data_IF_445276456209
#
_entry.id   IF_445276456209
#
_cell.length_a   1.000
_cell.length_b   1.000
_cell.length_c   1.000
_cell.angle_alpha   90.00
_cell.angle_beta   90.00
_cell.angle_gamma   90.00
#
_symmetry.space_group_name_H-M   'P 1'
#
loop_
_entity.id
_entity.type
_entity.pdbx_description
1 polymer ?
#
# COMPACT_ATOMS: atom_id res chain seq x y z
N UNK A 1 11.65 6.33 14.22
CA UNK A 1 11.14 5.70 12.70
C UNK A 1 10.83 6.81 11.77
N UNK A 2 11.86 6.79 11.06
CA UNK A 2 11.87 7.42 9.75
C UNK A 2 10.34 7.33 8.95
N UNK A 3 9.87 8.41 8.31
CA UNK A 3 8.65 8.22 8.00
C UNK A 3 8.20 7.14 6.32
N UNK A 4 7.65 6.17 6.55
CA UNK A 4 7.15 5.39 5.44
C UNK A 4 7.27 6.35 4.12
N UNK A 5 8.84 5.93 3.43
CA UNK A 5 8.85 6.43 1.85
C UNK A 5 7.54 6.01 1.32
N UNK A 6 6.75 6.56 0.63
CA UNK A 6 5.61 6.43 -0.28
C UNK A 6 6.05 6.17 -1.72
N UNK A 7 5.77 5.05 -2.14
CA UNK A 7 6.03 4.71 -3.99
C UNK A 7 5.69 6.15 -4.73
N UNK A 8 6.46 6.38 -5.61
CA UNK A 8 6.19 7.32 -6.74
C UNK A 8 4.77 6.53 -7.35
N UNK A 9 3.91 7.27 -8.41
CA UNK A 9 2.91 6.25 -9.05
C UNK A 9 3.45 5.54 -10.42
N UNK A 10 5.00 6.24 -10.73
CA UNK A 10 5.71 5.88 -11.37
C UNK A 10 6.13 4.45 -11.39
N UNK A 11 6.75 4.12 -9.86
CA UNK A 11 6.92 2.95 -9.42
C UNK A 11 6.16 2.06 -9.49
N UNK A 12 4.94 1.95 -8.89
CA UNK A 12 3.95 1.45 -8.87
C UNK A 12 3.19 0.65 -9.46
N UNK A 13 2.90 1.38 -10.81
CA UNK A 13 3.11 0.87 -11.94
C UNK A 13 3.92 0.12 -12.74
N UNK A 14 5.53 0.62 -13.03
CA UNK A 14 6.25 -0.47 -12.64
C UNK A 14 6.47 -1.73 -11.81
N UNK A 15 6.03 -1.58 -10.53
CA UNK A 15 5.99 -2.60 -9.79
C UNK A 15 5.03 -3.90 -10.42
N UNK A 16 3.77 -2.99 -10.98
CA UNK A 16 2.70 -4.07 -11.40
C UNK A 16 2.89 -4.89 -12.68
N UNK A 17 3.38 -4.04 -13.03
CA UNK A 17 4.12 -4.74 -14.58
C UNK A 17 4.76 -5.72 -14.45
N UNK A 18 6.16 -5.70 -13.92
CA UNK A 18 7.06 -6.90 -13.11
C UNK A 18 6.52 -7.85 -12.52
N UNK A 19 5.51 -7.58 -11.82
CA UNK A 19 4.56 -9.02 -10.85
C UNK A 19 3.61 -9.92 -12.34
N UNK A 20 2.90 -8.09 -13.28
CA UNK A 20 2.32 -9.70 -14.01
C UNK A 20 3.19 -10.31 -15.54
N UNK A 21 4.83 -10.03 -15.68
CA UNK A 21 5.17 -10.48 -16.10
C UNK A 21 6.00 -11.48 -15.58
N UNK A 22 5.60 -12.28 -14.28
CA UNK A 22 6.06 -13.04 -13.51
C UNK A 22 7.55 -13.04 -12.62
N UNK A 23 8.17 -11.87 -12.29
CA UNK A 23 9.01 -11.35 -11.77
C UNK A 23 8.59 -11.31 -10.51
N UNK A 24 9.72 -11.99 -9.50
CA UNK A 24 9.34 -12.21 -8.24
C UNK A 24 9.32 -10.94 -7.03
N UNK A 25 8.63 -10.71 -6.28
CA UNK A 25 9.00 -10.14 -5.19
C UNK A 25 10.22 -9.14 -4.78
N UNK A 26 11.13 -9.98 -4.73
CA UNK A 26 12.51 -9.72 -4.51
C UNK A 26 13.35 -8.82 -5.43
N UNK A 27 12.68 -10.05 -6.67
CA UNK A 27 13.61 -8.92 -7.73
C UNK A 27 12.82 -7.62 -8.20
N UNK A 28 11.83 -7.57 -7.86
CA UNK A 28 10.98 -6.45 -7.87
C UNK A 28 11.63 -5.44 -6.82
N UNK A 29 12.07 -6.10 -5.60
CA UNK A 29 12.63 -4.82 -4.61
C UNK A 29 13.68 -4.17 -5.33
N UNK A 30 14.77 -5.38 -5.78
CA UNK A 30 15.62 -4.90 -5.95
C UNK A 30 16.27 -4.11 -7.24
N UNK A 31 15.06 -3.97 -7.94
CA UNK A 31 14.93 -3.32 -9.16
C UNK A 31 14.50 -2.00 -9.20
N UNK A 32 13.24 -2.11 -8.51
CA UNK A 32 12.88 -0.17 -8.00
C UNK A 32 13.42 0.32 -6.72
N UNK A 33 14.64 -0.47 -5.55
CA UNK A 33 15.27 -0.06 -4.85
C UNK A 33 14.34 0.48 -3.60
N UNK A 34 13.30 -0.80 -3.48
CA UNK A 34 12.05 -0.45 -2.39
C UNK A 34 12.49 -1.84 -1.74
N UNK A 35 11.83 -1.59 -0.07
CA UNK A 35 12.07 -2.64 0.89
C UNK A 35 11.30 -3.85 0.31
N UNK A 36 11.25 -5.10 0.26
CA UNK A 36 10.47 -6.46 -0.20
C UNK A 36 9.03 -6.98 0.31
N UNK A 37 8.83 -6.14 1.82
CA UNK A 37 7.81 -6.22 2.43
C UNK A 37 6.78 -5.20 1.68
N UNK A 38 7.36 -3.73 1.58
CA UNK A 38 6.11 -2.35 0.92
C UNK A 38 5.66 -3.12 -0.82
N UNK A 39 7.00 -3.77 -1.04
CA UNK A 39 6.27 -4.67 -2.53
C UNK A 39 4.96 -5.78 -2.49
N UNK A 40 5.28 -6.05 -1.22
CA UNK A 40 4.42 -7.57 -1.09
C UNK A 40 3.55 -6.82 -0.30
N UNK A 41 3.19 -5.73 0.63
CA UNK A 41 1.99 -5.37 0.70
C UNK A 41 1.01 -4.57 -0.56
N UNK A 42 1.79 -3.86 -1.29
CA UNK A 42 1.20 -3.07 -2.71
C UNK A 42 1.01 -4.19 -3.61
N UNK A 43 1.37 -5.43 -3.27
CA UNK A 43 0.90 -6.60 -4.50
C UNK A 43 -0.23 -6.92 -3.71
N UNK A 44 -0.38 -7.37 -2.49
CA UNK A 44 -1.42 -7.82 -1.71
C UNK A 44 -2.89 -7.11 -2.38
N UNK A 45 -2.58 -5.41 -1.76
CA UNK A 45 -3.54 -4.82 -2.04
C UNK A 45 -3.93 -4.49 -3.54
N UNK A 46 -3.36 -4.13 -4.36
CA UNK A 46 -3.67 -4.78 -5.68
C UNK A 46 -4.83 -6.39 -6.05
N UNK A 47 -3.97 -7.24 -5.95
CA UNK A 47 -4.50 -8.47 -5.70
C UNK A 47 -6.18 -8.25 -5.01
N UNK A 48 -6.27 -7.47 -3.61
CA UNK A 48 -7.11 -7.83 -3.03
C UNK A 48 -8.64 -6.40 -3.44
N UNK A 49 -8.07 -5.57 -4.85
CA UNK A 49 -9.16 -4.70 -5.21
C UNK A 49 -9.38 -5.79 -7.00
N UNK A 50 -8.89 -6.78 -7.22
CA UNK A 50 -8.66 -7.47 -8.40
C UNK A 50 -7.94 -6.76 -9.47
N UNK A 51 -6.98 -6.28 -8.81
CA UNK A 51 -5.95 -4.94 -10.30
C UNK A 51 -5.05 -6.21 -10.51
N UNK A 52 -4.94 -6.66 -11.94
CA UNK A 52 -3.74 -7.27 -12.30
C UNK A 52 -3.64 -6.59 -13.43
N UNK A 53 -2.26 -6.47 -13.98
CA UNK A 53 -1.36 -6.29 -14.82
C UNK A 53 -2.17 -7.26 -16.50
N UNK A 54 -2.20 -6.87 -17.56
CA UNK A 54 -1.70 -4.96 -18.07
C UNK A 54 -3.41 -4.53 -17.34
N UNK A 55 -2.78 -3.50 -17.17
CA UNK A 55 -3.89 -2.25 -16.61
C UNK A 55 -4.38 -1.63 -17.15
N UNK A 56 -6.14 -1.22 -17.64
CA UNK A 56 -6.71 -0.90 -18.59
C UNK A 56 -6.13 0.75 -19.19
N UNK A 57 -6.23 0.49 -20.35
CA UNK A 57 -6.10 1.98 -20.87
C UNK A 57 -6.66 2.96 -20.57
N UNK A 58 -7.61 3.24 -19.81
CA UNK A 58 -8.14 4.79 -19.04
C UNK A 58 -7.92 4.44 -17.75
N UNK A 59 -7.17 3.72 -17.30
CA UNK A 59 -6.71 4.27 -15.73
C UNK A 59 -5.83 5.03 -15.54
N UNK A 60 -6.21 6.17 -15.36
CA UNK A 60 -5.37 6.93 -14.69
C UNK A 60 -4.50 6.60 -13.36
N UNK A 61 -3.28 7.72 -13.39
CA UNK A 61 -2.80 7.64 -11.73
C UNK A 61 -3.71 7.88 -10.68
N UNK A 62 -4.47 8.92 -10.78
CA UNK A 62 -5.42 8.98 -9.74
C UNK A 62 -6.47 7.84 -9.60
N UNK A 63 -6.81 7.02 -10.49
CA UNK A 63 -7.69 6.47 -10.50
C UNK A 63 -7.49 5.09 -9.93
N UNK A 64 -5.89 5.08 -10.70
CA UNK A 64 -5.25 3.85 -9.61
C UNK A 64 -4.82 4.20 -8.30
N UNK A 65 -4.29 5.44 -7.96
CA UNK A 65 -4.24 5.73 -6.56
C UNK A 65 -5.21 5.62 -5.38
N UNK A 66 -6.01 6.54 -6.00
CA UNK A 66 -7.61 5.80 -5.49
C UNK A 66 -8.14 4.60 -5.12
N UNK A 67 -8.06 3.60 -5.96
CA UNK A 67 -8.04 2.28 -6.34
C UNK A 67 -7.30 1.56 -5.07
N UNK A 68 -6.38 1.69 -4.69
CA UNK A 68 -5.28 1.12 -4.25
C UNK A 68 -5.34 1.83 -2.27
N UNK A 69 -5.26 3.00 -2.20
CA UNK A 69 -5.14 3.88 -1.10
C UNK A 69 -6.59 4.31 -0.92
N UNK A 70 -7.61 4.70 -1.33
CA UNK A 70 -8.96 5.32 -0.64
C UNK A 70 -9.34 4.76 0.77
N UNK A 71 -9.25 3.38 0.83
CA UNK A 71 -9.82 2.48 1.78
C UNK A 71 -8.84 2.83 2.51
N UNK A 72 -7.67 2.66 2.46
CA UNK A 72 -6.20 2.53 3.51
C UNK A 72 -6.00 4.06 4.14
N UNK A 73 -6.79 5.37 3.96
CA UNK A 73 -6.09 6.48 4.84
C UNK A 73 -6.31 5.58 6.15
N UNK A 74 -5.31 5.60 6.36
CA UNK A 74 -4.67 5.42 8.16
C UNK A 74 -6.03 4.48 8.71
N UNK A 75 -5.72 3.59 8.83
CA UNK A 75 -6.30 2.46 9.60
C UNK A 75 -6.02 2.99 11.10
N UNK A 76 -7.20 3.40 11.45
CA UNK A 76 -7.16 3.98 12.85
C UNK A 76 -6.53 2.82 13.43
N UNK A 77 -5.50 3.13 14.10
CA UNK A 77 -4.84 2.00 14.61
C UNK A 77 -6.03 1.33 16.40
N UNK A 78 -7.21 0.47 16.23
CA UNK A 78 -7.84 -0.08 17.00
C UNK A 78 -7.09 -0.32 18.29
N UNK A 79 -7.32 0.73 19.03
CA UNK A 79 -6.42 0.96 20.81
C UNK A 79 -6.99 -0.21 21.28
N UNK A 80 -6.45 -1.20 21.37
CA UNK A 80 -6.72 -2.51 21.95
C UNK A 80 -7.40 -2.86 23.14
N UNK A 81 -6.99 -1.17 23.83
CA UNK A 81 -7.27 -0.82 25.10
C UNK A 81 -8.39 -0.07 25.43
N UNK A 82 -9.96 -0.44 26.23
CA UNK A 82 -10.60 0.53 26.24
C UNK A 82 -10.32 1.82 27.17
N UNK A 83 -10.01 2.72 26.74
CA UNK A 83 -9.86 4.51 27.50
C UNK A 83 -10.19 4.45 28.86
N UNK A 84 -9.35 4.64 30.22
CA UNK A 84 -9.80 4.73 31.38
C UNK A 84 -10.84 5.91 31.56
N UNK A 85 -12.11 5.59 32.60
CA UNK A 85 -12.46 6.70 33.02
C UNK A 85 -11.98 7.91 33.67
N UNK A 86 -11.48 8.97 32.74
CA UNK A 86 -10.66 10.29 32.85
C UNK A 86 -11.46 11.23 33.98
N UNK A 87 -12.74 10.36 34.09
CA UNK A 87 -13.74 11.50 34.91
C UNK A 87 -13.83 11.11 36.27
N UNK A 88 -13.30 10.10 36.76
CA UNK A 88 -12.82 9.20 38.10
C UNK A 88 -11.52 9.61 38.65
N UNK A 89 -10.48 10.32 37.90
CA UNK A 89 -9.36 11.25 38.34
C UNK A 89 -8.85 12.60 38.62
N UNK A 90 -10.22 13.38 38.50
CA UNK A 90 -10.00 14.96 38.45
C UNK A 90 -10.63 14.96 40.11
N UNK A 91 -9.61 14.73 41.03
CA UNK A 91 -9.83 15.31 42.22
C UNK A 91 -10.08 16.93 42.19
#
# INVERSE_FOLDING_TARGET
MPAKRRLTMRQLRQMLRLAGSGTSSREIAVVLGIARSTVQDNLRRAAAIGLSWPLPGELTDDALENKLFARNGVKQGTRRRTEPNWAHLAV
#
